data_IF_584219487837
#
_entry.id   IF_584219487837
#
_cell.length_a   1.000
_cell.length_b   1.000
_cell.length_c   1.000
_cell.angle_alpha   90.00
_cell.angle_beta   90.00
_cell.angle_gamma   90.00
#
_symmetry.space_group_name_H-M   'P 1'
#
loop_
_entity.id
_entity.type
_entity.pdbx_description
1 polymer ?
#
# COMPACT_ATOMS: atom_id res chain seq x y z
N UNK A 1 20.99 -16.35 19.88
CA UNK A 1 19.57 -16.08 19.27
C UNK A 1 20.04 -14.91 17.83
N UNK A 2 20.01 -14.85 17.13
CA UNK A 2 19.82 -14.09 15.92
C UNK A 2 18.27 -13.49 15.63
N UNK A 3 18.46 -11.82 15.89
CA UNK A 3 17.12 -11.20 15.55
C UNK A 3 17.30 -11.50 14.26
N UNK A 4 16.18 -11.37 13.30
CA UNK A 4 15.85 -10.56 12.18
C UNK A 4 15.86 -9.42 11.59
N UNK A 5 16.55 -8.55 11.32
CA UNK A 5 16.64 -7.12 10.86
C UNK A 5 15.80 -7.31 9.88
N UNK A 6 14.27 -6.50 9.87
CA UNK A 6 13.85 -6.16 8.62
C UNK A 6 14.55 -4.65 8.02
N UNK A 7 14.77 -5.18 6.40
CA UNK A 7 15.16 -3.62 6.04
C UNK A 7 14.38 -3.49 4.92
N UNK A 8 13.94 -1.99 4.90
CA UNK A 8 12.88 -1.23 3.79
C UNK A 8 13.63 -1.70 2.68
N UNK A 9 12.46 -1.55 1.44
CA UNK A 9 12.75 -1.53 0.14
C UNK A 9 11.78 -0.38 -0.24
N UNK A 10 12.60 0.08 -0.92
CA UNK A 10 11.80 1.61 -1.76
C UNK A 10 11.48 2.36 -0.75
N UNK A 11 10.47 3.68 -1.12
CA UNK A 11 9.95 4.80 -0.33
C UNK A 11 8.29 4.36 0.30
N UNK A 12 8.58 5.29 1.69
CA UNK A 12 7.39 4.95 2.35
C UNK A 12 6.20 4.83 1.43
N UNK A 13 4.94 4.32 1.91
CA UNK A 13 3.92 4.35 0.92
C UNK A 13 2.65 5.46 2.12
N UNK A 14 2.63 6.52 1.25
CA UNK A 14 1.43 7.44 2.50
C UNK A 14 0.01 7.55 1.20
N UNK A 15 -0.82 7.72 2.50
CA UNK A 15 -1.86 8.06 2.19
C UNK A 15 -2.30 9.26 1.60
N UNK A 16 -3.62 9.52 0.89
CA UNK A 16 -3.67 11.07 0.13
C UNK A 16 -4.39 11.91 1.60
N UNK A 17 -5.52 11.57 2.34
CA UNK A 17 -6.05 12.04 2.89
C UNK A 17 -5.86 11.64 4.20
N UNK A 18 -6.62 12.35 5.13
CA UNK A 18 -7.20 11.49 6.70
C UNK A 18 -8.29 11.11 6.03
N UNK A 19 -8.95 10.17 7.52
CA UNK A 19 -10.35 9.61 7.19
C UNK A 19 -10.53 8.65 5.78
N UNK A 20 -9.60 8.58 4.73
CA UNK A 20 -9.41 7.51 3.85
C UNK A 20 -9.15 6.03 3.71
N UNK A 21 -8.88 6.31 5.21
CA UNK A 21 -8.24 4.13 5.67
C UNK A 21 -7.63 3.86 4.59
N UNK A 22 -6.49 4.72 3.63
CA UNK A 22 -5.39 3.82 3.09
C UNK A 22 -5.00 2.98 4.36
N UNK A 23 -4.54 1.67 3.40
CA UNK A 23 -3.80 0.50 4.09
C UNK A 23 -4.95 -0.37 4.92
N UNK A 24 -6.54 0.06 4.48
CA UNK A 24 -7.01 -0.87 5.15
C UNK A 24 -7.08 -2.02 4.84
N UNK A 25 -7.18 -2.46 3.46
CA UNK A 25 -6.44 -4.23 2.77
C UNK A 25 -5.21 -3.75 2.28
N UNK A 26 -4.27 -4.76 2.28
CA UNK A 26 -2.94 -4.91 1.76
C UNK A 26 -2.98 -6.40 1.01
N UNK A 27 -2.15 -6.62 -0.38
CA UNK A 27 -1.84 -8.07 -0.45
C UNK A 27 -0.82 -7.54 -1.79
N UNK A 28 0.41 -8.77 -1.54
CA UNK A 28 0.92 -8.82 -2.48
C UNK A 28 1.18 -9.96 -3.27
N UNK A 29 1.98 -9.81 -4.34
CA UNK A 29 2.12 -10.87 -5.35
C UNK A 29 3.18 -12.00 -4.91
N UNK A 30 2.90 -13.11 -5.80
CA UNK A 30 4.04 -14.43 -5.58
C UNK A 30 5.64 -13.83 -5.46
N UNK A 31 5.66 -12.89 -6.45
CA UNK A 31 6.85 -12.32 -6.61
C UNK A 31 7.55 -11.59 -5.32
N UNK A 32 6.59 -11.07 -4.75
CA UNK A 32 7.28 -10.35 -3.81
C UNK A 32 7.60 -8.91 -4.57
N UNK A 33 7.10 -8.39 -5.29
CA UNK A 33 7.18 -7.41 -6.26
C UNK A 33 6.43 -6.11 -6.61
N UNK A 34 4.79 -6.30 -6.60
CA UNK A 34 3.67 -6.08 -6.31
C UNK A 34 2.91 -6.01 -5.36
N UNK A 35 2.37 -4.51 -4.97
CA UNK A 35 1.88 -4.41 -3.97
C UNK A 35 0.72 -4.04 -3.90
N UNK A 36 -0.45 -3.94 -4.00
CA UNK A 36 -1.50 -3.65 -3.82
C UNK A 36 -2.30 -2.88 -2.33
N UNK A 37 -2.44 -1.77 -2.37
CA UNK A 37 -3.06 -1.04 -1.55
C UNK A 37 -4.56 -0.80 -1.24
N UNK A 38 -5.55 -1.15 -0.77
CA UNK A 38 -6.85 -0.13 -0.43
C UNK A 38 -6.77 0.97 0.46
N UNK A 39 -7.84 1.95 -0.19
CA UNK A 39 -7.95 2.83 0.88
C UNK A 39 -9.93 3.20 0.73
N UNK A 40 -10.70 2.42 1.26
CA UNK A 40 -11.74 2.06 1.28
C UNK A 40 -13.01 3.41 1.21
N UNK A 41 -12.30 4.68 1.93
CA UNK A 41 -12.93 5.35 2.36
C UNK A 41 -12.67 6.70 1.23
N UNK A 42 -11.39 6.45 -0.24
CA UNK A 42 -10.68 7.40 -0.27
C UNK A 42 -12.19 8.09 -1.26
N UNK A 43 -12.26 9.32 -1.04
CA UNK A 43 -12.97 10.71 -2.14
C UNK A 43 -12.56 11.11 -3.66
N UNK A 44 -11.42 10.42 -4.13
CA UNK A 44 -10.85 10.70 -5.38
C UNK A 44 -12.03 10.37 -6.84
N UNK A 45 -12.64 9.37 -6.73
CA UNK A 45 -14.06 8.86 -7.22
C UNK A 45 -15.21 9.45 -7.26
N UNK A 46 -15.27 10.49 -5.66
CA UNK A 46 -16.83 10.36 -5.18
C UNK A 46 -16.93 10.17 -4.06
N UNK A 47 -17.73 11.06 -3.18
CA UNK A 47 -17.91 10.50 -1.19
C UNK A 47 -17.86 8.50 -1.17
N UNK A 48 -16.42 9.15 -0.70
CA UNK A 48 -16.25 7.49 -0.06
C UNK A 48 -16.20 6.25 -1.18
N UNK A 49 -15.97 6.59 -1.96
CA UNK A 49 -15.73 5.93 -3.81
C UNK A 49 -15.14 4.80 -3.26
N UNK A 50 -14.00 5.15 -2.22
CA UNK A 50 -13.02 3.67 -2.42
C UNK A 50 -11.73 4.24 -3.40
N UNK A 51 -10.48 3.50 -2.85
CA UNK A 51 -9.50 3.62 -4.23
C UNK A 51 -8.36 2.44 -3.91
N UNK A 52 -7.42 2.02 -5.12
CA UNK A 52 -6.83 1.11 -5.11
C UNK A 52 -5.58 1.47 -5.67
N UNK A 53 -4.34 1.49 -4.68
CA UNK A 53 -2.92 1.67 -5.58
C UNK A 53 -2.11 0.37 -5.54
N UNK A 54 -1.74 0.54 -7.24
CA UNK A 54 -0.87 -0.57 -7.19
C UNK A 54 0.83 -0.31 -7.14
N UNK A 55 1.84 -0.70 -6.75
CA UNK A 55 3.13 -0.26 -6.49
C UNK A 55 3.83 -1.43 -6.74
N UNK A 56 4.74 -0.89 -7.77
CA UNK A 56 5.73 -1.66 -9.11
C UNK A 56 6.96 -1.80 -8.04
N UNK A 57 8.06 -2.92 -7.27
CA UNK A 57 9.38 -2.90 -6.79
C UNK A 57 10.40 -4.04 -7.54
N UNK A 58 9.49 -4.24 -9.04
CA UNK A 58 10.39 -4.70 -9.65
C UNK A 58 11.68 -4.27 -10.59
N UNK A 59 11.79 -2.95 -9.98
CA UNK A 59 13.40 -2.00 -10.33
C UNK A 59 14.23 -1.92 -9.25
N UNK A 60 13.39 -2.85 -8.07
CA UNK A 60 14.82 -3.00 -6.76
C UNK A 60 15.42 -3.62 -6.76
#
# INVERSE_FOLDING_TARGET
MEWYSWTQVGADIDGEAADDRFGYAVSIDDAGDRIVVGAINNDGGGSNSGHVRVYDLSRY
#
